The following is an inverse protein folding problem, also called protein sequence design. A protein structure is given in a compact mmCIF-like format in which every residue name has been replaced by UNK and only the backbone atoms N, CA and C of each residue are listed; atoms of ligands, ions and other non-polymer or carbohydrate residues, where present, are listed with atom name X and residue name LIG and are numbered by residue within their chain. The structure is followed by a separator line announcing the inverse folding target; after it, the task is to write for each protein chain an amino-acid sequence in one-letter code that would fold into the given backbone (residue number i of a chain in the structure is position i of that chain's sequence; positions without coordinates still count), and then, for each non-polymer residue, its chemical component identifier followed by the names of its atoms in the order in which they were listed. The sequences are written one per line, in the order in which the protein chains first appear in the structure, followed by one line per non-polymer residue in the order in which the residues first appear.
data_IF_432040172127
#
_entry.id   IF_432040172127
#
_cell.length_a   1.000
_cell.length_b   1.000
_cell.length_c   1.000
_cell.angle_alpha   90.00
_cell.angle_beta   90.00
_cell.angle_gamma   90.00
#
_symmetry.space_group_name_H-M   'P 1'
#
loop_
_entity.id
_entity.type
_entity.pdbx_description
1 polymer ?
#
# COMPACT_ATOMS: atom_id res chain seq x y z
N UNK A 1 16.36 -23.96 -16.43
CA UNK A 1 16.08 -23.16 -17.35
C UNK A 1 15.87 -23.79 -18.54
N UNK A 2 14.50 -24.01 -19.07
CA UNK A 2 13.51 -24.94 -20.15
C UNK A 2 14.36 -24.43 -21.51
N UNK A 3 15.09 -25.93 -21.89
CA UNK A 3 15.65 -25.85 -23.11
C UNK A 3 14.62 -24.92 -24.40
N UNK A 4 13.50 -24.81 -24.41
CA UNK A 4 12.85 -24.44 -25.07
C UNK A 4 13.15 -23.17 -26.03
N UNK A 5 13.34 -23.23 -27.07
CA UNK A 5 13.95 -22.41 -28.07
C UNK A 5 12.67 -21.40 -27.52
N UNK A 6 12.70 -19.86 -27.65
CA UNK A 6 12.03 -18.56 -27.67
C UNK A 6 11.02 -18.56 -26.87
N UNK A 7 11.15 -19.14 -25.71
CA UNK A 7 9.89 -18.94 -24.58
C UNK A 7 10.47 -18.09 -23.80
N UNK A 8 12.11 -18.07 -23.77
CA UNK A 8 12.06 -16.82 -22.49
C UNK A 8 12.57 -15.23 -22.89
N UNK A 9 11.48 -14.65 -22.09
CA UNK A 9 11.48 -13.27 -22.23
C UNK A 9 12.42 -12.68 -20.95
N UNK A 10 13.17 -11.71 -21.17
CA UNK A 10 13.20 -10.70 -20.05
C UNK A 10 12.49 -9.46 -19.63
N UNK A 11 11.80 -9.61 -19.01
CA UNK A 11 10.97 -8.62 -19.08
C UNK A 11 11.14 -7.56 -17.68
N UNK A 12 12.24 -6.56 -17.61
CA UNK A 12 12.72 -5.76 -17.16
C UNK A 12 11.86 -4.08 -16.54
N UNK A 13 10.44 -4.66 -16.40
CA UNK A 13 9.35 -3.61 -16.51
C UNK A 13 9.55 -3.46 -15.03
N UNK A 14 9.44 -1.92 -14.62
CA UNK A 14 9.62 -0.99 -13.78
C UNK A 14 11.13 -1.04 -13.10
N UNK A 15 12.10 -1.65 -13.79
CA UNK A 15 13.58 -2.23 -13.10
C UNK A 15 13.52 -3.27 -12.13
N UNK A 16 12.46 -3.86 -12.50
CA UNK A 16 12.37 -4.52 -11.39
C UNK A 16 13.20 -6.19 -11.91
N UNK A 17 13.80 -6.05 -13.33
CA UNK A 17 15.14 -6.84 -13.57
C UNK A 17 13.91 -8.64 -13.49
N UNK A 18 12.74 -8.76 -13.64
CA UNK A 18 12.07 -10.02 -13.84
C UNK A 18 12.04 -10.81 -15.01
N UNK A 19 11.77 -12.02 -15.25
CA UNK A 19 11.60 -12.60 -16.49
C UNK A 19 9.83 -13.58 -16.53
N UNK A 20 9.77 -13.92 -17.44
CA UNK A 20 8.73 -14.87 -17.92
C UNK A 20 9.12 -15.98 -18.96
N UNK A 21 8.90 -17.31 -18.99
CA UNK A 21 9.10 -18.60 -19.89
C UNK A 21 7.89 -19.25 -19.46
N UNK A 22 7.99 -20.36 -20.37
CA UNK A 22 6.83 -21.05 -20.22
C UNK A 22 7.28 -22.51 -19.06
N UNK A 23 7.93 -22.45 -18.37
CA UNK A 23 8.33 -23.17 -17.47
C UNK A 23 8.33 -22.76 -16.26
N UNK A 24 8.42 -21.04 -16.32
CA UNK A 24 8.46 -20.33 -14.89
C UNK A 24 8.50 -18.69 -15.04
N UNK A 25 7.99 -18.08 -14.41
CA UNK A 25 8.53 -16.56 -13.67
C UNK A 25 9.52 -16.05 -12.60
N UNK A 26 9.58 -15.29 -12.39
CA UNK A 26 10.93 -14.66 -11.10
C UNK A 26 11.83 -13.60 -11.67
N UNK A 27 12.22 -13.21 -10.96
CA UNK A 27 12.89 -12.24 -10.66
C UNK A 27 14.53 -12.32 -11.01
N UNK A 28 15.44 -11.49 -10.75
CA UNK A 28 16.97 -12.18 -11.36
C UNK A 28 17.44 -12.94 -10.26
N UNK A 29 17.17 -12.81 -9.32
CA UNK A 29 17.75 -13.97 -7.89
C UNK A 29 17.19 -15.32 -8.27
N UNK A 30 15.82 -15.76 -8.35
CA UNK A 30 15.17 -16.70 -8.81
C UNK A 30 16.35 -17.06 -10.01
N UNK A 31 16.04 -16.15 -11.09
CA UNK A 31 17.02 -17.25 -12.51
C UNK A 31 17.98 -17.33 -12.15
N UNK A 32 19.08 -16.88 -11.00
CA UNK A 32 20.23 -16.77 -10.86
C UNK A 32 20.43 -18.23 -10.14
N UNK A 33 19.59 -19.08 -9.50
CA UNK A 33 19.38 -19.73 -8.64
C UNK A 33 18.88 -20.92 -9.41
N UNK A 34 18.10 -21.37 -10.28
CA UNK A 34 17.71 -21.61 -11.18
C UNK A 34 18.84 -22.12 -12.25
N UNK A 35 19.55 -21.44 -12.86
CA UNK A 35 20.43 -21.60 -13.63
C UNK A 35 21.72 -22.00 -12.88
N UNK A 36 22.33 -21.82 -11.66
CA UNK A 36 23.10 -22.15 -11.11
C UNK A 36 23.45 -23.53 -9.98
N UNK A 37 21.71 -24.03 -9.95
CA UNK A 37 21.11 -24.93 -8.76
C UNK A 37 21.37 -24.35 -7.69
N UNK A 38 22.21 -23.39 -7.03
CA UNK A 38 23.22 -23.31 -6.26
C UNK A 38 22.26 -22.61 -5.04
N UNK A 39 21.80 -22.64 -3.55
CA UNK A 39 21.35 -22.08 -2.87
C UNK A 39 21.70 -20.28 -2.96
N UNK A 40 20.22 -19.94 -1.90
CA UNK A 40 20.28 -18.65 -2.14
C UNK A 40 21.92 -17.92 -1.59
N UNK A 41 22.16 -18.18 -0.50
CA UNK A 41 23.04 -17.67 0.09
C UNK A 41 24.23 -17.31 -0.83
N UNK A 42 24.87 -18.59 -1.70
CA UNK A 42 25.57 -18.74 -2.54
C UNK A 42 25.84 -18.13 -3.89
N UNK A 43 24.51 -18.12 -4.20
CA UNK A 43 24.14 -17.14 -5.77
C UNK A 43 24.00 -15.80 -5.06
N UNK A 44 23.58 -15.05 -3.87
CA UNK A 44 23.86 -13.93 -3.19
C UNK A 44 25.48 -13.73 -2.97
N UNK A 45 26.32 -14.52 -2.42
CA UNK A 45 27.73 -14.15 -1.94
C UNK A 45 28.36 -13.85 -3.55
N UNK A 46 28.39 -14.77 -4.41
CA UNK A 46 28.97 -14.67 -5.85
C UNK A 46 28.57 -12.92 -6.63
N UNK A 47 26.97 -12.71 -6.17
CA UNK A 47 26.74 -11.58 -7.04
C UNK A 47 27.26 -10.52 -6.28
N UNK A 48 27.54 -10.33 -5.08
CA UNK A 48 28.04 -9.38 -3.92
C UNK A 48 29.66 -9.46 -4.72
N UNK A 49 29.80 -10.57 -4.95
CA UNK A 49 31.88 -10.69 -5.44
C UNK A 49 31.67 -10.09 -6.40
N UNK A 50 30.71 -9.73 -8.04
CA UNK A 50 30.71 -9.34 -8.82
C UNK A 50 30.50 -7.93 -8.72
N UNK A 51 29.37 -7.40 -8.15
CA UNK A 51 29.08 -6.01 -7.92
C UNK A 51 29.66 -5.38 -6.99
N UNK A 52 30.63 -6.02 -6.46
CA UNK A 52 31.57 -5.20 -5.29
C UNK A 52 30.24 -5.02 -4.32
N UNK A 53 30.72 -5.39 -3.14
CA UNK A 53 29.92 -5.40 -1.51
C UNK A 53 29.05 -4.12 -1.78
N UNK A 54 28.29 -3.33 -1.88
CA UNK A 54 27.28 -2.29 -2.30
C UNK A 54 26.93 -2.21 -0.84
N UNK A 55 26.97 -2.25 0.17
CA UNK A 55 26.59 -2.61 1.20
C UNK A 55 25.62 -1.52 1.66
N UNK A 56 24.38 -1.89 1.68
CA UNK A 56 23.75 -0.11 2.14
C UNK A 56 24.53 0.50 3.22
N UNK A 57 24.83 1.98 2.63
CA UNK A 57 24.93 2.66 3.56
C UNK A 57 24.69 2.35 5.01
N UNK A 58 25.26 2.05 6.17
CA UNK A 58 25.12 2.49 7.31
C UNK A 58 24.00 3.42 8.00
N UNK A 59 24.33 4.75 6.86
CA UNK A 59 23.79 5.85 6.68
C UNK A 59 22.01 5.47 6.23
N UNK A 60 21.66 4.19 6.00
CA UNK A 60 20.26 4.07 5.17
C UNK A 60 19.74 2.91 6.13
N UNK A 61 20.05 2.70 7.67
CA UNK A 61 19.60 1.69 8.49
C UNK A 61 18.26 2.98 8.62
N UNK A 62 17.24 2.22 8.39
CA UNK A 62 15.96 3.49 8.62
C UNK A 62 15.31 3.44 10.23
N UNK A 63 15.83 4.36 10.27
CA UNK A 63 15.76 4.23 12.38
C UNK A 63 14.40 3.72 12.48
N UNK A 64 14.43 2.45 13.58
CA UNK A 64 13.35 2.36 13.70
C UNK A 64 12.94 3.58 15.39
N UNK A 65 11.74 3.43 14.76
CA UNK A 65 11.39 4.60 15.55
C UNK A 65 10.62 4.07 16.75
N UNK A 66 10.48 4.69 18.08
CA UNK A 66 9.96 4.02 19.03
C UNK A 66 8.58 4.29 18.85
N UNK A 67 7.55 3.21 19.64
CA UNK A 67 6.12 3.21 19.84
C UNK A 67 5.81 4.64 20.10
N UNK A 68 6.50 5.54 21.15
CA UNK A 68 5.94 7.06 21.47
C UNK A 68 5.91 7.79 19.82
N UNK A 69 7.28 7.96 19.58
CA UNK A 69 7.39 8.25 18.28
C UNK A 69 6.52 8.07 17.41
N UNK A 70 6.30 6.82 16.75
CA UNK A 70 5.06 6.44 15.91
C UNK A 70 3.88 7.07 16.41
N UNK A 71 3.54 6.74 17.66
CA UNK A 71 2.28 7.35 17.76
C UNK A 71 2.30 9.08 17.76
N UNK A 72 3.43 9.83 18.05
CA UNK A 72 3.18 11.44 17.85
C UNK A 72 3.18 11.29 16.34
N UNK A 73 4.13 10.88 15.81
CA UNK A 73 4.21 10.59 14.38
C UNK A 73 2.61 10.87 13.29
N UNK A 74 1.65 9.57 14.22
CA UNK A 74 0.78 9.68 13.68
C UNK A 74 -0.19 10.82 14.37
N UNK A 75 -0.65 11.09 15.44
CA UNK A 75 -1.21 12.02 15.95
C UNK A 75 -0.55 13.38 15.57
N UNK A 76 -0.02 13.56 14.68
CA UNK A 76 0.96 14.72 14.15
C UNK A 76 0.09 15.28 12.50
N UNK A 77 0.39 14.09 12.08
CA UNK A 77 -0.52 13.55 10.32
C UNK A 77 -1.71 13.86 10.73
N UNK A 78 -2.31 13.00 11.75
CA UNK A 78 -3.79 13.17 11.73
C UNK A 78 -4.25 14.43 11.97
N UNK A 79 -3.69 15.35 12.44
CA UNK A 79 -3.97 16.81 12.88
C UNK A 79 -3.96 17.53 12.19
N UNK A 80 -2.72 17.26 10.65
CA UNK A 80 -2.95 18.08 9.41
C UNK A 80 -4.27 17.88 8.85
N UNK A 81 -5.32 16.79 8.81
CA UNK A 81 -6.21 16.38 8.13
C UNK A 81 -7.50 17.05 8.75
N UNK A 82 -8.30 17.05 7.94
CA UNK A 82 -10.04 17.44 7.85
C UNK A 82 -10.52 16.22 7.22
N UNK A 83 -12.39 16.29 7.70
CA UNK A 83 -12.81 15.40 7.10
C UNK A 83 -13.06 15.87 5.75
N UNK A 84 -13.42 14.78 4.81
CA UNK A 84 -13.67 15.02 3.21
C UNK A 84 -14.71 15.51 3.22
N UNK A 85 -14.52 16.49 2.68
CA UNK A 85 -15.91 17.42 2.41
C UNK A 85 -16.53 17.70 0.58
N UNK A 86 -17.35 17.77 -0.27
CA UNK A 86 -17.38 17.80 -1.38
C UNK A 86 -17.09 18.64 -2.03
N UNK A 87 -15.89 19.33 -3.24
CA UNK A 87 -15.39 20.23 -3.55
C UNK A 87 -13.68 20.51 -2.90
N UNK A 88 -13.19 19.71 -1.68
CA UNK A 88 -11.66 19.01 -2.07
C UNK A 88 -10.68 18.53 -2.59
N UNK A 89 -9.62 17.92 -3.02
CA UNK A 89 -9.03 17.31 -3.69
C UNK A 89 -9.48 15.92 -3.49
N UNK A 90 -9.26 15.50 -1.98
CA UNK A 90 -9.86 14.28 -1.50
C UNK A 90 -11.44 13.46 -2.37
N UNK A 91 -11.89 14.53 -2.46
CA UNK A 91 -13.77 14.47 -3.01
C UNK A 91 -13.52 14.72 -5.06
N UNK A 92 -12.64 15.13 -5.28
CA UNK A 92 -12.32 15.27 -6.56
C UNK A 92 -11.48 14.20 -6.90
N UNK A 93 -10.76 13.75 -6.36
CA UNK A 93 -10.19 12.36 -6.67
C UNK A 93 -11.05 11.33 -6.91
N UNK A 94 -12.26 11.48 -5.97
CA UNK A 94 -12.67 10.27 -5.82
C UNK A 94 -13.85 10.05 -6.60
N UNK A 95 -14.20 11.23 -7.01
CA UNK A 95 -15.34 11.90 -8.31
C UNK A 95 -14.65 11.61 -9.44
N UNK A 96 -13.62 11.54 -9.73
CA UNK A 96 -12.64 11.36 -10.80
C UNK A 96 -12.72 9.75 -11.32
N UNK A 97 -12.84 8.90 -10.11
CA UNK A 97 -13.09 7.39 -9.90
C UNK A 97 -14.70 7.01 -10.30
N UNK A 98 -15.59 8.03 -9.91
CA UNK A 98 -17.22 7.74 -10.10
C UNK A 98 -17.08 7.14 -8.73
N UNK A 99 -16.84 7.82 -8.01
CA UNK A 99 -16.83 7.36 -5.84
C UNK A 99 -17.07 8.77 -5.39
N UNK A 100 -17.62 9.65 -6.07
CA UNK A 100 -18.28 11.03 -5.11
C UNK A 100 -19.33 10.72 -4.30
N UNK A 101 -19.35 11.30 -3.39
CA UNK A 101 -20.52 11.29 -2.11
C UNK A 101 -20.62 12.35 -1.72
N UNK A 102 -21.57 12.51 -0.86
CA UNK A 102 -22.53 13.68 -0.19
C UNK A 102 -21.98 14.18 0.86
N UNK A 103 -21.71 12.59 1.34
CA UNK A 103 -21.41 12.23 3.07
C UNK A 103 -20.13 11.14 2.90
N UNK A 104 -18.80 11.22 2.82
CA UNK A 104 -17.65 10.30 3.09
C UNK A 104 -17.53 9.26 4.41
N UNK A 105 -17.04 8.60 4.50
CA UNK A 105 -16.80 7.87 5.51
C UNK A 105 -15.71 8.17 6.43
N UNK A 106 -16.22 8.02 7.53
CA UNK A 106 -15.24 9.21 8.70
C UNK A 106 -13.76 8.21 8.67
N UNK A 107 -13.47 7.13 8.07
CA UNK A 107 -11.81 6.72 8.17
C UNK A 107 -11.35 7.41 7.40
N UNK A 108 -11.75 8.57 5.94
CA UNK A 108 -11.08 9.02 5.10
C UNK A 108 -11.53 10.50 5.76
N UNK A 109 -9.87 11.43 4.92
CA UNK A 109 -9.66 12.54 5.57
C UNK A 109 -8.89 13.35 4.32
N UNK A 110 -8.58 14.23 4.52
CA UNK A 110 -7.95 15.50 3.70
C UNK A 110 -7.33 16.04 4.32
N UNK A 111 -6.08 15.86 4.25
CA UNK A 111 -4.56 16.81 4.00
C UNK A 111 -4.40 17.83 3.14
N UNK A 112 -4.22 19.23 3.21
CA UNK A 112 -4.07 19.98 1.95
C UNK A 112 -2.55 19.90 1.69
N UNK A 113 -1.91 19.80 2.64
CA UNK A 113 -0.16 19.49 2.92
C UNK A 113 0.57 19.34 3.26
N UNK A 114 0.73 17.74 2.91
CA UNK A 114 1.51 16.45 4.29
C UNK A 114 2.62 16.38 3.45
N UNK A 115 3.88 16.05 3.90
CA UNK A 115 4.87 15.71 3.89
C UNK A 115 5.02 14.66 3.21
N UNK A 116 5.64 14.17 1.65
CA UNK A 116 5.52 13.43 0.93
C UNK A 116 6.65 11.97 1.20
N UNK A 117 7.78 12.47 2.49
CA UNK A 117 8.98 11.78 2.45
C UNK A 117 9.92 11.98 1.37
N UNK A 118 10.08 13.05 0.35
CA UNK A 118 10.72 13.07 -0.32
C UNK A 118 10.97 14.48 -0.56
N UNK A 119 10.87 14.96 0.49
CA UNK A 119 11.44 16.79 0.84
C UNK A 119 10.39 17.56 0.56
N UNK A 120 8.82 17.36 -0.22
CA UNK A 120 8.08 18.42 -0.52
C UNK A 120 6.94 18.02 0.24
N UNK A 121 5.53 18.42 0.16
CA UNK A 121 4.33 18.78 0.68
C UNK A 121 3.34 18.67 -0.43
N UNK A 122 2.39 17.85 -0.25
CA UNK A 122 1.66 17.32 -1.66
C UNK A 122 -0.03 17.35 -0.87
N UNK A 123 -0.94 17.46 -1.21
CA UNK A 123 -2.67 17.27 -1.20
C UNK A 123 -2.14 15.44 -0.98
N UNK A 124 -2.84 15.35 -0.24
CA UNK A 124 -3.03 13.55 0.24
C UNK A 124 -4.78 13.22 1.12
N UNK A 125 -5.21 12.38 0.35
CA UNK A 125 -6.13 11.63 0.80
C UNK A 125 -5.57 10.69 1.75
N UNK A 126 -6.01 10.31 3.25
CA UNK A 126 -5.58 10.03 4.31
C UNK A 126 -6.24 8.95 5.08
N UNK A 127 -6.30 7.55 5.02
CA UNK A 127 -7.09 6.73 5.40
C UNK A 127 -6.90 6.28 6.84
N UNK A 128 -7.68 6.26 7.98
CA UNK A 128 -7.27 5.23 9.38
C UNK A 128 -7.11 4.37 9.55
N UNK A 129 -6.44 3.66 9.84
CA UNK A 129 -6.28 2.41 9.78
C UNK A 129 -6.58 1.31 11.14
N UNK A 130 -7.19 0.92 11.37
CA UNK A 130 -7.40 0.36 13.18
C UNK A 130 -7.62 -1.37 12.71
N UNK A 131 -6.84 -1.60 13.93
CA UNK A 131 -7.32 -3.28 14.47
C UNK A 131 -8.70 -3.61 14.37
N UNK A 132 -8.84 -4.89 14.79
CA UNK A 132 -9.98 -5.90 14.97
C UNK A 132 -10.68 -5.22 16.09
N UNK A 133 -10.38 -4.27 16.86
CA UNK A 133 -11.17 -4.05 17.98
C UNK A 133 -11.40 -2.48 17.97
N UNK A 134 -11.59 -1.93 16.45
CA UNK A 134 -11.19 -0.22 16.01
C UNK A 134 -10.65 0.62 16.18
N UNK A 135 -9.72 0.49 16.91
CA UNK A 135 -8.57 1.05 17.73
C UNK A 135 -7.33 1.36 16.40
N UNK A 136 -7.29 2.56 16.18
CA UNK A 136 -6.40 3.61 15.17
C UNK A 136 -5.00 3.08 15.64
N UNK A 137 -4.23 2.06 14.51
CA UNK A 137 -3.19 2.25 14.34
C UNK A 137 -1.97 2.64 13.84
N UNK A 138 -2.54 2.99 12.51
CA UNK A 138 -2.30 3.36 11.48
C UNK A 138 -2.61 4.25 10.46
N UNK A 139 -2.27 5.35 9.24
CA UNK A 139 -2.74 5.74 8.27
C UNK A 139 -2.02 5.83 7.30
N UNK A 140 -2.98 5.49 6.35
CA UNK A 140 -2.75 4.91 4.86
C UNK A 140 -2.80 6.65 4.40
N UNK A 141 -1.64 6.90 3.42
CA UNK A 141 -1.58 8.12 2.67
C UNK A 141 -2.06 7.87 1.02
N UNK A 142 -2.51 8.81 0.46
CA UNK A 142 -2.76 8.49 -0.84
C UNK A 142 -2.16 9.85 -1.75
N UNK A 143 -1.10 10.30 -1.93
CA UNK A 143 -0.55 11.35 -2.23
C UNK A 143 -1.24 12.08 -3.85
N UNK A 144 -1.83 13.18 -3.49
CA UNK A 144 -2.67 13.78 -4.94
C UNK A 144 -1.88 14.40 -5.61
N UNK A 145 -2.43 14.52 -6.74
CA UNK A 145 -1.99 15.57 -8.19
C UNK A 145 -2.52 16.95 -7.37
N UNK A 146 -2.29 18.55 -7.64
CA UNK A 146 -2.30 19.50 -7.69
C UNK A 146 -4.00 19.95 -7.54
N UNK A 147 -4.27 19.07 -8.95
CA UNK A 147 -6.02 19.51 -9.62
C UNK A 147 -6.89 18.52 -8.80
N UNK A 148 -6.59 17.78 -7.98
CA UNK A 148 -6.98 16.64 -7.54
C UNK A 148 -7.49 15.45 -8.38
N UNK A 149 -7.28 15.54 -9.40
CA UNK A 149 -7.76 14.35 -10.75
C UNK A 149 -7.34 13.23 -11.03
N UNK A 150 -5.65 12.83 -10.05
CA UNK A 150 -5.24 11.94 -10.18
C UNK A 150 -4.48 11.86 -8.93
N UNK A 151 -3.22 10.42 -8.64
CA UNK A 151 -1.91 10.28 -7.84
C UNK A 151 -1.27 11.29 -8.57
N UNK A 152 -0.70 12.00 -7.19
CA UNK A 152 0.31 12.53 -7.47
C UNK A 152 1.83 11.58 -8.57
N UNK A 153 2.14 12.36 -9.23
CA UNK A 153 3.21 11.45 -10.00
C UNK A 153 4.50 11.69 -9.12
N UNK A 154 4.94 10.72 -8.91
CA UNK A 154 5.74 9.95 -7.69
C UNK A 154 6.20 8.70 -7.90
N UNK A 155 7.29 8.06 -6.95
CA UNK A 155 7.69 6.67 -7.55
C UNK A 155 6.56 6.03 -6.74
N UNK A 156 6.47 6.55 -5.43
CA UNK A 156 5.21 5.85 -4.92
C UNK A 156 4.50 6.24 -4.08
N UNK A 157 2.86 6.81 -4.67
CA UNK A 157 2.16 7.85 -4.38
C UNK A 157 1.33 7.70 -3.49
N UNK A 158 1.08 5.62 -2.92
CA UNK A 158 0.66 5.68 -1.54
C UNK A 158 1.71 5.16 -0.63
N UNK A 159 1.61 5.35 0.60
CA UNK A 159 2.48 5.46 1.70
C UNK A 159 1.83 4.85 2.98
N UNK A 160 2.11 3.84 3.82
CA UNK A 160 1.60 3.55 5.12
C UNK A 160 2.43 4.30 5.94
N UNK A 161 1.89 4.94 7.15
CA UNK A 161 2.66 5.51 8.34
C UNK A 161 3.58 4.09 8.59
N UNK A 162 5.13 4.68 9.09
CA UNK A 162 5.97 3.68 9.48
C UNK A 162 5.46 2.19 10.79
N UNK A 163 5.93 1.40 10.48
CA UNK A 163 5.07 0.42 11.33
C UNK A 163 4.62 -0.97 11.19
N UNK A 164 4.90 -1.85 11.99
CA UNK A 164 3.96 -3.17 11.73
C UNK A 164 2.48 -2.61 11.89
N UNK A 165 1.48 -3.72 11.30
CA UNK A 165 0.23 -3.40 11.35
C UNK A 165 -0.07 -5.04 12.24
N UNK A 166 -1.20 -4.94 13.20
CA UNK A 166 -1.30 -5.92 13.45
C UNK A 166 -2.39 -7.34 12.53
N UNK A 167 -2.69 -8.41 12.57
CA UNK A 167 -3.47 -9.38 12.14
C UNK A 167 -4.63 -8.54 12.21
N UNK A 168 -5.44 -8.43 10.88
CA UNK A 168 -7.11 -8.06 10.93
C UNK A 168 -6.81 -6.67 10.81
N UNK A 169 -5.84 -5.53 10.56
CA UNK A 169 -6.19 -4.12 10.59
C UNK A 169 -6.18 -4.20 9.10
N UNK A 170 -7.58 -2.76 9.08
CA UNK A 170 -8.13 -2.64 8.02
C UNK A 170 -8.44 -1.16 7.82
N UNK A 171 -9.01 -0.66 6.92
CA UNK A 171 -10.14 0.78 7.14
C UNK A 171 -11.27 0.58 6.80
N UNK A 172 -11.62 0.98 7.99
CA UNK A 172 -13.16 0.43 7.98
C UNK A 172 -14.31 1.68 7.40
N UNK A 173 -14.64 1.65 5.68
CA UNK A 173 -15.18 2.40 4.82
C UNK A 173 -16.69 2.49 5.59
N UNK A 174 -17.17 1.63 6.31
CA UNK A 174 -18.79 2.19 6.69
C UNK A 174 -18.51 1.51 8.39
N UNK A 175 -19.43 1.75 9.28
CA UNK A 175 -19.94 1.50 10.20
C UNK A 175 -20.06 -0.50 10.18
N UNK A 176 -20.00 -0.53 11.36
CA UNK A 176 -20.06 -2.32 11.42
C UNK A 176 -21.64 -2.95 11.79
N UNK A 177 -22.19 -3.66 10.97
CA UNK A 177 -22.92 -4.00 11.16
C UNK A 177 -22.62 -5.24 10.84
N UNK A 178 -24.28 -5.89 11.49
CA UNK A 178 -24.74 -7.38 12.02
C UNK A 178 -25.01 -7.87 10.02
N UNK A 179 -24.30 -8.81 10.41
CA UNK A 179 -24.61 -9.32 8.54
C UNK A 179 -23.06 -9.59 7.65
N UNK A 180 -23.49 -10.07 6.61
CA UNK A 180 -22.39 -9.84 5.68
C UNK A 180 -21.52 -8.20 5.25
N UNK A 181 -19.84 -8.80 5.03
CA UNK A 181 -19.11 -7.44 4.97
C UNK A 181 -18.29 -8.16 4.02
N UNK A 182 -18.05 -7.46 3.18
CA UNK A 182 -17.03 -7.34 2.00
C UNK A 182 -15.60 -7.11 2.77
N UNK A 183 -14.78 -7.37 1.78
CA UNK A 183 -12.95 -7.23 2.17
C UNK A 183 -12.64 -6.72 0.64
N UNK A 184 -11.96 -5.74 0.39
CA UNK A 184 -11.02 -5.34 -0.73
C UNK A 184 -9.73 -4.98 -0.93
N UNK A 185 -8.80 -5.28 -1.32
CA UNK A 185 -7.27 -4.90 -1.26
C UNK A 185 -6.80 -3.44 -1.30
N UNK A 186 -8.12 -2.49 -2.29
CA UNK A 186 -7.72 -0.89 -2.31
C UNK A 186 -8.98 -0.37 -1.61
N UNK A 187 -8.84 0.43 -1.36
CA UNK A 187 -9.68 1.85 -0.79
C UNK A 187 -10.97 2.16 -2.00
N UNK A 188 -10.39 2.18 -3.18
CA UNK A 188 -11.43 3.07 -4.52
C UNK A 188 -12.12 1.24 -4.88
N UNK A 189 -11.56 0.37 -4.81
CA UNK A 189 -11.74 -0.80 -5.02
C UNK A 189 -12.94 -1.66 -3.87
N UNK A 190 -12.82 -1.22 -2.65
CA UNK A 190 -13.95 -1.56 -1.69
C UNK A 190 -15.04 -0.30 -1.70
N UNK A 191 -14.84 0.73 -1.79
CA UNK A 191 -16.01 1.64 -2.45
C UNK A 191 -16.37 0.91 -3.28
N UNK A 192 -15.95 0.77 -4.92
CA UNK A 192 -16.66 0.46 -5.90
C UNK A 192 -17.44 -1.12 -5.78
N UNK A 193 -17.58 -2.04 -4.64
CA UNK A 193 -17.52 -3.20 -4.68
C UNK A 193 -19.09 -2.69 -3.37
N UNK A 194 -18.85 -1.68 -2.78
CA UNK A 194 -19.87 -1.40 -2.02
C UNK A 194 -20.74 -0.85 -2.28
N UNK A 195 -21.16 0.21 -3.43
CA UNK A 195 -21.60 0.84 -4.32
C UNK A 195 -22.52 -0.06 -5.16
N UNK A 196 -21.94 -1.00 -6.02
CA UNK A 196 -22.28 -2.24 -6.76
C UNK A 196 -22.85 -3.58 -5.85
N UNK A 197 -22.93 -3.94 -5.26
CA UNK A 197 -22.88 -5.07 -4.37
C UNK A 197 -23.74 -4.79 -3.35
N UNK A 198 -24.54 -3.17 -3.00
CA UNK A 198 -24.96 -2.91 -1.98
C UNK A 198 -24.85 -3.44 -0.01
N UNK A 199 -23.41 -4.04 0.13
CA UNK A 199 -22.97 -4.52 1.03
C UNK A 199 -21.93 -3.14 1.27
N UNK A 200 -21.49 -3.51 2.66
CA UNK A 200 -20.42 -2.75 3.38
C UNK A 200 -19.12 -3.57 2.98
N UNK A 201 -18.44 -2.96 2.56
CA UNK A 201 -16.79 -3.38 2.19
C UNK A 201 -15.70 -2.25 3.25
N UNK A 202 -14.98 -3.17 3.77
CA UNK A 202 -13.65 -2.50 4.18
C UNK A 202 -12.32 -2.96 3.18
N UNK A 203 -11.39 -2.43 3.86
CA UNK A 203 -10.23 -1.86 2.64
C UNK A 203 -9.10 -2.68 3.45
N UNK A 204 -8.69 -4.19 3.02
CA UNK A 204 -7.31 -4.69 3.18
C UNK A 204 -5.95 -3.91 3.43
N UNK A 205 -6.06 -2.78 2.26
CA UNK A 205 -4.58 -1.86 1.78
C UNK A 205 -4.28 -2.68 0.44
N UNK A 206 -3.50 -3.81 1.59
CA UNK A 206 -2.73 -4.33 0.58
C UNK A 206 -2.94 -6.18 0.58
N UNK A 207 -2.86 -7.02 -0.36
CA UNK A 207 -2.60 -8.59 -0.38
C UNK A 207 -2.40 -8.95 0.90
N UNK A 208 -0.81 -8.56 1.35
CA UNK A 208 -0.63 -9.66 2.38
C UNK A 208 -1.66 -9.27 3.74
N UNK A 209 -2.23 -7.90 3.94
CA UNK A 209 -3.11 -8.07 5.19
C UNK A 209 -4.36 -8.56 4.48
N UNK A 210 -5.02 -8.39 3.44
CA UNK A 210 -5.84 -9.07 3.23
C UNK A 210 -6.05 -10.85 3.11
N UNK A 211 -4.97 -11.60 2.85
CA UNK A 211 -4.82 -13.05 3.08
C UNK A 211 -4.72 -13.43 4.85
N UNK A 212 -4.98 -12.28 5.31
CA UNK A 212 -4.62 -12.36 6.99
C UNK A 212 -5.85 -11.54 7.87
N UNK A 213 -6.82 -11.08 7.04
CA UNK A 213 -7.63 -10.39 7.21
C UNK A 213 -8.91 -11.65 7.66
N UNK A 214 -9.47 -11.22 8.85
CA UNK A 214 -10.70 -11.85 9.57
C UNK A 214 -12.07 -10.99 9.70
N UNK A 215 -13.12 -11.65 9.72
CA UNK A 215 -14.46 -10.47 9.75
C UNK A 215 -14.47 -10.49 11.15
N UNK A 216 -15.35 -9.55 11.93
CA UNK A 216 -15.55 -8.79 13.33
C UNK A 216 -16.59 -10.80 13.90
N UNK A 217 -16.53 -10.89 14.82
CA UNK A 217 -17.33 -11.44 15.77
C UNK A 217 -19.02 -10.84 14.99
N UNK A 218 -19.81 -11.41 14.44
CA UNK A 218 -21.29 -11.95 13.78
C UNK A 218 -21.58 -11.54 12.35
N UNK A 219 -20.58 -11.14 11.79
CA UNK A 219 -20.54 -11.11 10.26
C UNK A 219 -20.04 -12.36 9.36
#
# INVERSE_FOLDING_TARGET
ICRSQNNFRWDNKDGAGTYICTCGAGDGMKLAMEFTGEPFAQVASRIDAIVGNTRPDEDGAKRVLSEDERRHALRSVYAGTQQVVPGDLADKYLTSRNLGELIYPKALRFGPALKDGQGGVRPCMVATVVDMAGKPVSLHRTFLRADGMAKAEMQEPRKMMPGELPVGACVRLCEETTGPIGIAEGIETAMSASAIYGLPVWSAINTSILMKWQPPEGC
#
